data_IF_643407128867
#
_entry.id   IF_643407128867
#
_cell.length_a   1.000
_cell.length_b   1.000
_cell.length_c   1.000
_cell.angle_alpha   90.00
_cell.angle_beta   90.00
_cell.angle_gamma   90.00
#
_symmetry.space_group_name_H-M   'P 1'
#
loop_
_entity.id
_entity.type
_entity.pdbx_description
1 polymer ?
#
# COMPACT_ATOMS: atom_id res chain seq x y z
N UNK A 1 -29.67 -87.51 -55.47
CA UNK A 1 -30.79 -87.31 -55.09
C UNK A 1 -31.35 -86.63 -53.65
N UNK A 2 -32.37 -86.05 -53.40
CA UNK A 2 -32.85 -85.04 -52.09
C UNK A 2 -31.82 -84.14 -52.31
N UNK A 3 -32.35 -82.88 -52.45
CA UNK A 3 -33.27 -81.72 -52.06
C UNK A 3 -32.99 -80.82 -50.96
N UNK A 4 -33.67 -79.67 -50.71
CA UNK A 4 -33.82 -78.79 -49.71
C UNK A 4 -33.08 -77.81 -49.92
N UNK A 5 -33.32 -76.34 -49.55
CA UNK A 5 -34.56 -75.57 -49.64
C UNK A 5 -33.89 -74.23 -48.16
N UNK A 6 -33.98 -73.39 -48.77
CA UNK A 6 -34.88 -72.18 -47.62
C UNK A 6 -33.54 -71.03 -46.94
N UNK A 7 -33.80 -69.77 -47.60
CA UNK A 7 -34.02 -68.64 -46.83
C UNK A 7 -32.71 -67.36 -46.56
N UNK A 8 -32.98 -66.67 -47.52
CA UNK A 8 -32.92 -65.16 -47.56
C UNK A 8 -32.50 -64.74 -45.99
N UNK A 9 -31.19 -63.92 -45.67
CA UNK A 9 -30.94 -62.99 -44.34
C UNK A 9 -30.37 -61.83 -45.03
N UNK A 10 -31.32 -60.73 -44.71
CA UNK A 10 -31.14 -59.21 -44.86
C UNK A 10 -30.65 -59.18 -43.13
N UNK A 11 -28.80 -58.04 -43.10
CA UNK A 11 -29.17 -57.32 -42.00
C UNK A 11 -27.97 -56.56 -42.06
N UNK A 12 -27.27 -55.50 -42.85
CA UNK A 12 -26.28 -54.26 -41.14
C UNK A 12 -25.59 -55.15 -40.63
N UNK A 13 -23.98 -54.51 -41.29
CA UNK A 13 -22.84 -54.10 -40.36
C UNK A 13 -22.84 -52.62 -41.02
N UNK A 14 -22.99 -51.94 -39.64
CA UNK A 14 -22.97 -50.62 -39.29
C UNK A 14 -21.56 -49.78 -39.87
N UNK A 15 -20.93 -49.43 -40.26
CA UNK A 15 -20.04 -48.23 -40.80
C UNK A 15 -20.52 -46.89 -39.76
N UNK A 16 -19.32 -47.87 -38.17
CA UNK A 16 -19.11 -46.90 -37.64
C UNK A 16 -18.20 -45.57 -37.77
N UNK A 17 -19.16 -44.38 -37.85
CA UNK A 17 -18.85 -43.06 -38.08
C UNK A 17 -17.91 -42.63 -37.38
N UNK A 18 -16.45 -42.68 -37.24
CA UNK A 18 -15.14 -42.44 -36.82
C UNK A 18 -15.22 -40.74 -36.79
N UNK A 19 -16.75 -39.97 -36.09
CA UNK A 19 -16.53 -38.33 -35.89
C UNK A 19 -14.73 -38.40 -35.45
N UNK A 20 -14.53 -37.19 -35.78
CA UNK A 20 -13.00 -37.02 -35.20
C UNK A 20 -13.39 -36.09 -33.50
N UNK A 21 -12.32 -36.85 -32.86
CA UNK A 21 -12.10 -36.79 -31.72
C UNK A 21 -12.02 -35.32 -31.16
N UNK A 22 -12.84 -34.61 -30.19
CA UNK A 22 -12.69 -33.27 -30.33
C UNK A 22 -11.75 -33.27 -29.32
N UNK A 23 -10.57 -32.55 -29.76
CA UNK A 23 -9.63 -32.63 -28.21
C UNK A 23 -10.15 -31.22 -27.57
N UNK A 24 -10.19 -31.76 -26.06
CA UNK A 24 -10.60 -30.84 -24.81
C UNK A 24 -9.83 -29.16 -25.44
N UNK A 25 -11.04 -29.00 -25.68
CA UNK A 25 -10.71 -27.38 -25.78
C UNK A 25 -9.39 -26.56 -24.76
N UNK A 26 -8.26 -26.51 -25.50
CA UNK A 26 -7.19 -25.48 -24.69
C UNK A 26 -7.07 -24.40 -24.94
N UNK A 27 -8.62 -23.35 -24.32
CA UNK A 27 -8.18 -22.01 -24.66
C UNK A 27 -7.19 -21.62 -22.86
N UNK A 28 -6.61 -20.63 -23.50
CA UNK A 28 -5.58 -20.10 -22.75
C UNK A 28 -6.57 -19.72 -21.28
N UNK A 29 -6.89 -20.60 -20.04
CA UNK A 29 -7.77 -19.49 -19.47
C UNK A 29 -6.75 -17.83 -19.15
N UNK A 30 -7.86 -16.85 -19.50
CA UNK A 30 -7.70 -15.60 -19.48
C UNK A 30 -8.62 -15.32 -18.24
N UNK A 31 -7.43 -15.63 -17.10
CA UNK A 31 -7.97 -15.00 -15.70
C UNK A 31 -7.90 -13.40 -15.65
N UNK A 32 -9.10 -12.90 -15.61
CA UNK A 32 -9.51 -12.16 -15.30
C UNK A 32 -9.91 -11.72 -14.17
N UNK A 33 -9.07 -11.06 -13.36
CA UNK A 33 -8.90 -10.63 -11.90
C UNK A 33 -10.65 -10.17 -11.78
N UNK A 34 -11.53 -10.55 -11.61
CA UNK A 34 -13.10 -9.86 -11.20
C UNK A 34 -14.41 -11.07 -11.60
N UNK A 35 -14.41 -11.84 -12.85
CA UNK A 35 -15.70 -12.10 -12.86
C UNK A 35 -15.43 -13.38 -11.83
N UNK A 36 -16.85 -14.14 -12.17
CA UNK A 36 -17.50 -15.21 -10.86
C UNK A 36 -16.52 -16.71 -11.26
N UNK A 37 -15.34 -16.63 -11.68
CA UNK A 37 -14.48 -17.40 -11.91
C UNK A 37 -13.24 -16.90 -11.35
N UNK A 38 -12.73 -16.43 -11.47
CA UNK A 38 -11.98 -15.60 -10.56
C UNK A 38 -11.15 -16.32 -9.56
N UNK A 39 -9.97 -16.24 -9.19
CA UNK A 39 -8.54 -16.61 -8.20
C UNK A 39 -9.62 -16.57 -6.46
N UNK A 40 -10.43 -15.86 -6.44
CA UNK A 40 -11.37 -16.30 -5.29
C UNK A 40 -12.15 -17.09 -4.74
N UNK A 41 -12.88 -17.95 -6.15
CA UNK A 41 -13.80 -18.63 -5.75
C UNK A 41 -13.01 -19.99 -5.52
N UNK A 42 -11.88 -20.06 -6.09
CA UNK A 42 -11.06 -21.49 -6.82
C UNK A 42 -10.62 -21.89 -5.45
N UNK A 43 -9.81 -22.98 -4.67
CA UNK A 43 -9.40 -23.44 -3.71
C UNK A 43 -8.05 -23.05 -3.55
N UNK A 44 -7.26 -23.15 -5.09
CA UNK A 44 -6.25 -23.20 -5.33
C UNK A 44 -6.00 -21.15 -5.50
N UNK A 45 -6.76 -21.08 -6.32
CA UNK A 45 -6.80 -19.39 -6.31
C UNK A 45 -6.53 -18.52 -4.78
N UNK A 46 -7.11 -19.27 -3.95
CA UNK A 46 -7.33 -18.32 -2.75
C UNK A 46 -6.21 -18.72 -1.80
N UNK A 47 -5.70 -19.88 -1.92
CA UNK A 47 -4.48 -19.94 -1.35
C UNK A 47 -3.17 -19.22 -1.94
N UNK A 48 -3.29 -18.63 -3.40
CA UNK A 48 -2.18 -18.01 -3.86
C UNK A 48 -2.73 -16.49 -3.40
N UNK A 49 -3.83 -16.10 -3.40
CA UNK A 49 -3.99 -14.70 -2.83
C UNK A 49 -3.80 -14.74 -1.81
N UNK A 50 -3.71 -15.51 -0.52
CA UNK A 50 -3.11 -15.74 0.47
C UNK A 50 -1.40 -15.67 0.95
N UNK A 51 -0.96 -16.36 -0.17
CA UNK A 51 0.83 -16.31 -0.40
C UNK A 51 0.91 -14.87 -0.45
N UNK A 52 0.15 -14.80 -1.45
CA UNK A 52 0.74 -12.88 -2.27
C UNK A 52 0.71 -11.86 -1.14
N UNK A 53 -0.81 -12.17 -0.40
CA UNK A 53 -0.63 -11.35 0.78
C UNK A 53 0.32 -11.38 1.64
N UNK A 54 0.60 -12.50 2.33
CA UNK A 54 1.97 -12.75 3.02
C UNK A 54 2.86 -11.98 2.75
N UNK A 55 3.65 -12.68 1.43
CA UNK A 55 4.74 -11.42 0.98
C UNK A 55 4.91 -10.10 0.98
N UNK A 56 3.62 -9.22 0.92
CA UNK A 56 3.45 -7.98 0.87
C UNK A 56 3.27 -7.65 2.58
N UNK A 57 3.21 -8.59 3.29
CA UNK A 57 3.19 -8.60 4.99
C UNK A 57 4.81 -8.47 4.72
N UNK A 58 5.53 -9.47 4.81
CA UNK A 58 6.75 -9.53 5.09
C UNK A 58 7.60 -8.43 4.37
N UNK A 59 7.21 -8.11 2.94
CA UNK A 59 7.77 -6.58 2.59
C UNK A 59 7.43 -5.22 3.58
N UNK A 60 5.92 -5.36 4.04
CA UNK A 60 5.97 -4.21 4.78
C UNK A 60 6.49 -3.95 6.03
N UNK A 61 6.71 -2.41 6.30
CA UNK A 61 7.09 -2.38 7.78
C UNK A 61 6.12 -1.66 7.98
N UNK A 62 4.85 -1.20 7.91
CA UNK A 62 3.67 -0.72 8.44
C UNK A 62 2.81 -1.47 7.58
N UNK A 63 0.97 -1.40 8.47
CA UNK A 63 -0.19 -1.76 7.89
C UNK A 63 -1.29 -0.59 8.46
N UNK A 64 -2.04 -0.13 7.00
CA UNK A 64 -2.72 0.48 7.32
C UNK A 64 -4.46 0.49 6.86
N UNK A 65 -5.06 0.11 8.01
CA UNK A 65 -6.65 -0.31 7.48
C UNK A 65 -7.32 0.78 7.09
N UNK A 66 -8.64 0.84 6.59
CA UNK A 66 -9.24 1.85 6.08
C UNK A 66 -11.09 1.08 5.50
N UNK A 67 -11.58 1.79 5.72
CA UNK A 67 -12.62 1.57 5.21
C UNK A 67 -13.04 1.86 3.40
N UNK A 68 -13.44 0.70 2.59
CA UNK A 68 -13.11 1.10 1.02
C UNK A 68 -14.66 1.30 0.58
N UNK A 69 -15.32 1.44 1.85
CA UNK A 69 -16.95 1.55 1.04
C UNK A 69 -17.75 3.23 0.91
N UNK A 70 -17.96 3.73 -0.39
CA UNK A 70 -18.37 5.00 -0.96
C UNK A 70 -17.28 5.97 -1.20
N UNK A 71 -16.23 5.09 -2.11
CA UNK A 71 -15.29 5.86 -2.63
C UNK A 71 -15.70 5.55 -4.21
N UNK A 72 -15.45 6.44 -5.15
CA UNK A 72 -15.75 6.35 -6.58
C UNK A 72 -14.46 5.92 -7.64
N UNK A 73 -14.57 5.13 -8.59
CA UNK A 73 -13.48 4.16 -8.79
C UNK A 73 -12.07 5.21 -10.10
N UNK A 74 -13.04 6.37 -10.00
CA UNK A 74 -12.12 7.44 -10.78
C UNK A 74 -11.69 8.20 -9.70
N UNK A 75 -12.13 7.79 -8.63
CA UNK A 75 -11.33 8.73 -7.51
C UNK A 75 -9.51 7.92 -7.09
N UNK A 76 -10.37 6.60 -7.01
CA UNK A 76 -9.32 5.38 -6.60
C UNK A 76 -8.21 5.36 -7.21
N UNK A 77 -8.33 5.68 -8.66
CA UNK A 77 -7.73 5.76 -9.51
C UNK A 77 -6.67 6.74 -9.89
N UNK A 78 -7.29 7.89 -9.84
CA UNK A 78 -6.41 9.14 -9.15
C UNK A 78 -5.22 9.11 -7.96
N UNK A 79 -6.33 8.43 -6.87
CA UNK A 79 -5.02 8.58 -5.67
C UNK A 79 -4.30 7.37 -5.38
N UNK A 80 -4.42 5.96 -6.51
CA UNK A 80 -3.02 5.79 -6.88
C UNK A 80 -2.24 5.82 -7.41
N UNK A 81 -2.05 6.98 -8.17
CA UNK A 81 -1.57 7.56 -9.08
C UNK A 81 -0.52 9.04 -7.89
N UNK A 82 -1.46 9.23 -7.07
CA UNK A 82 -0.64 10.29 -6.43
C UNK A 82 0.45 9.91 -4.71
N UNK A 83 -0.26 7.80 -4.77
CA UNK A 83 0.73 7.51 -3.59
C UNK A 83 2.53 7.72 -3.59
N UNK A 84 3.28 8.06 -2.91
CA UNK A 84 4.75 7.33 -2.85
C UNK A 84 4.99 6.03 -3.12
N UNK A 85 6.19 6.36 -4.01
CA UNK A 85 7.03 4.67 -4.47
C UNK A 85 7.18 3.90 -2.89
N UNK A 86 6.77 2.62 -3.13
CA UNK A 86 6.85 2.05 -1.64
C UNK A 86 5.74 2.23 -1.14
N UNK A 87 4.31 2.21 -1.38
CA UNK A 87 3.22 1.96 -0.99
C UNK A 87 1.93 1.46 -2.14
N UNK A 88 1.87 0.04 -1.34
CA UNK A 88 1.00 -1.04 -2.12
C UNK A 88 -0.30 -1.10 -1.38
N UNK A 89 -1.34 -0.76 -2.52
CA UNK A 89 -2.77 -0.72 -1.85
C UNK A 89 -3.63 -1.63 -2.79
N UNK A 90 -4.03 -2.66 -1.89
CA UNK A 90 -5.11 -3.67 -2.16
C UNK A 90 -6.50 -3.81 -1.12
N UNK A 91 -7.54 -3.96 -2.13
CA UNK A 91 -8.76 -4.88 -1.15
C UNK A 91 -8.80 -6.35 -0.86
N UNK A 92 -8.86 -6.90 -0.15
CA UNK A 92 -8.59 -8.25 0.18
C UNK A 92 -9.85 -8.75 1.32
N UNK A 93 -10.53 -9.55 0.59
CA UNK A 93 -11.01 -10.17 1.50
C UNK A 93 -10.89 -10.37 2.93
N UNK A 94 -11.54 -10.44 3.57
CA UNK A 94 -11.26 -10.06 5.55
C UNK A 94 -10.83 -11.84 6.13
N UNK A 95 -11.59 -12.66 5.62
CA UNK A 95 -11.69 -13.84 5.78
C UNK A 95 -9.82 -14.77 5.21
N UNK A 96 -9.84 -14.07 3.99
CA UNK A 96 -8.28 -14.56 3.39
C UNK A 96 -7.53 -13.15 4.77
N UNK A 97 -7.02 -12.11 4.58
CA UNK A 97 -6.23 -11.66 5.94
C UNK A 97 -6.29 -12.11 7.20
N UNK A 98 -7.07 -12.86 7.53
CA UNK A 98 -7.43 -13.32 8.60
C UNK A 98 -6.35 -14.73 8.49
N UNK A 99 -6.36 -15.48 7.68
CA UNK A 99 -5.66 -16.47 7.28
C UNK A 99 -4.05 -16.40 6.91
N UNK A 100 -3.87 -15.13 6.27
CA UNK A 100 -3.00 -14.67 6.01
C UNK A 100 -1.88 -13.86 7.58
N UNK A 101 -2.88 -13.51 8.19
CA UNK A 101 -2.25 -12.54 9.60
C UNK A 101 -2.08 -13.64 10.55
N UNK A 102 -2.41 -15.03 10.54
CA UNK A 102 -2.35 -16.24 11.68
C UNK A 102 -0.95 -16.65 10.85
N UNK A 103 -0.19 -16.49 12.25
CA UNK A 103 1.63 -16.48 12.63
C UNK A 103 2.43 -15.48 12.10
N UNK A 104 1.66 -14.87 12.21
CA UNK A 104 2.61 -12.68 11.61
C UNK A 104 2.20 -12.19 13.07
N UNK A 105 3.51 -10.86 13.39
CA UNK A 105 3.39 -10.04 14.18
C UNK A 105 1.76 -9.19 13.91
N UNK A 106 1.34 -9.35 13.27
CA UNK A 106 -0.06 -8.59 12.98
C UNK A 106 -1.31 -9.16 13.39
N UNK A 107 -1.17 -10.03 14.50
CA UNK A 107 -2.29 -10.54 15.18
C UNK A 107 -3.22 -9.91 15.91
N UNK A 108 -3.29 -8.87 16.11
CA UNK A 108 -4.06 -7.71 16.58
C UNK A 108 -4.97 -6.81 15.78
N UNK A 109 -4.25 -7.22 14.63
CA UNK A 109 -5.23 -6.78 13.25
C UNK A 109 -6.74 -7.22 13.16
N UNK A 110 -6.82 -8.20 13.92
CA UNK A 110 -7.76 -9.45 13.61
C UNK A 110 -9.30 -9.17 14.02
N UNK A 111 -9.14 -8.02 15.27
CA UNK A 111 -9.96 -7.25 15.46
C UNK A 111 -10.89 -6.41 14.71
N UNK A 112 -9.89 -4.97 13.46
CA UNK A 112 -10.51 -4.72 12.80
C UNK A 112 -10.95 -4.81 11.23
N UNK A 113 -10.89 -6.55 11.21
CA UNK A 113 -11.68 -6.87 10.07
C UNK A 113 -12.98 -6.90 9.81
N UNK A 114 -13.58 -6.15 11.04
CA UNK A 114 -15.08 -5.77 10.07
C UNK A 114 -15.36 -4.95 9.18
N UNK A 115 -16.05 -5.10 8.42
CA UNK A 115 -16.79 -4.39 7.08
C UNK A 115 -15.74 -4.85 5.56
N UNK A 116 -15.91 -3.50 5.11
CA UNK A 116 -15.57 -3.47 3.60
C UNK A 116 -14.08 -2.66 4.12
N UNK A 117 -13.13 -3.62 4.01
CA UNK A 117 -11.69 -3.11 4.21
C UNK A 117 -10.58 -3.11 2.83
N UNK A 118 -9.67 -1.82 2.69
CA UNK A 118 -8.70 -1.53 2.21
C UNK A 118 -7.56 -1.29 2.98
N UNK A 119 -6.30 -2.26 2.43
CA UNK A 119 -5.31 -2.17 2.89
C UNK A 119 -4.08 -1.53 2.10
N UNK A 120 -3.51 -0.82 3.29
CA UNK A 120 -1.71 -0.06 2.81
C UNK A 120 -1.16 -0.95 3.29
N UNK A 121 0.07 -1.40 2.18
CA UNK A 121 1.16 -1.89 2.30
C UNK A 121 2.24 -0.88 2.38
N UNK A 122 2.87 -0.84 3.50
CA UNK A 122 3.87 0.75 3.26
C UNK A 122 5.46 -0.01 3.62
N UNK A 123 6.41 0.29 2.82
CA UNK A 123 8.08 -0.03 3.08
C UNK A 123 8.34 0.87 3.91
N UNK A 124 8.41 1.69 2.80
CA UNK A 124 9.20 2.72 3.29
C UNK A 124 8.62 4.34 3.70
N UNK A 125 7.57 4.66 3.18
CA UNK A 125 7.38 5.98 4.01
C UNK A 125 5.78 5.86 4.09
N UNK A 126 5.97 6.07 5.31
CA UNK A 126 4.56 5.95 6.52
C UNK A 126 3.67 7.54 6.38
N UNK A 127 4.53 8.17 6.88
CA UNK A 127 4.20 10.26 6.73
C UNK A 127 3.41 10.60 5.35
N UNK A 128 4.35 10.01 4.63
CA UNK A 128 3.83 10.45 2.88
C UNK A 128 2.59 9.71 2.70
N UNK A 129 2.39 8.68 3.17
CA UNK A 129 0.85 7.65 2.94
C UNK A 129 -0.09 8.53 3.28
N UNK A 130 0.10 8.71 5.09
CA UNK A 130 -1.23 8.81 5.62
C UNK A 130 -1.37 10.52 5.54
N UNK A 131 -0.02 11.32 4.99
CA UNK A 131 -0.92 12.27 4.58
C UNK A 131 -1.47 12.70 2.82
N UNK A 132 -1.41 11.88 2.02
CA UNK A 132 -1.63 12.08 0.85
C UNK A 132 -2.98 11.33 1.05
N UNK A 133 -3.66 9.78 2.10
CA UNK A 133 -4.88 9.99 2.26
C UNK A 133 -5.73 10.69 3.00
N UNK A 134 -4.98 11.75 3.68
CA UNK A 134 -5.69 12.97 4.59
C UNK A 134 -6.03 13.79 3.15
N UNK A 135 -5.44 14.04 2.66
CA UNK A 135 -5.67 14.78 0.92
C UNK A 135 -6.33 14.64 0.47
N UNK A 136 -6.59 12.99 0.39
CA UNK A 136 -7.99 12.60 -0.24
C UNK A 136 -8.85 12.74 0.02
N UNK A 137 -9.06 12.26 1.32
CA UNK A 137 -10.03 12.35 2.22
C UNK A 137 -10.59 14.18 2.27
N UNK A 138 -9.48 15.10 2.23
CA UNK A 138 -10.45 16.74 1.95
C UNK A 138 -10.93 17.09 0.23
N UNK A 139 -9.99 16.08 -0.07
CA UNK A 139 -10.68 16.77 -1.83
C UNK A 139 -11.58 15.53 -2.13
N UNK A 140 -12.33 14.63 -1.70
CA UNK A 140 -13.44 13.72 -1.69
C UNK A 140 -14.48 14.28 -0.72
N UNK A 141 -14.56 15.28 -0.01
CA UNK A 141 -15.48 15.28 1.17
C UNK A 141 -16.20 14.08 1.63
N UNK A 142 -14.95 12.94 1.91
CA UNK A 142 -15.92 12.38 2.50
C UNK A 142 -14.98 11.74 3.80
N UNK A 143 -15.35 12.85 4.62
CA UNK A 143 -14.82 13.09 6.03
C UNK A 143 -15.18 12.05 7.07
N UNK A 144 -16.68 12.00 6.82
CA UNK A 144 -17.22 11.63 8.11
C UNK A 144 -17.59 10.00 7.86
N UNK A 145 -17.68 9.49 6.64
CA UNK A 145 -17.71 8.28 6.28
C UNK A 145 -16.39 7.11 6.35
N UNK A 146 -15.41 7.65 5.71
CA UNK A 146 -13.88 7.44 6.07
C UNK A 146 -12.35 7.51 6.86
N UNK A 147 -13.05 7.45 7.86
CA UNK A 147 -12.17 7.37 9.59
C UNK A 147 -11.20 6.34 8.96
N UNK A 148 -9.47 6.67 9.36
CA UNK A 148 -8.99 5.44 9.30
C UNK A 148 -8.85 4.66 10.61
N UNK A 149 -9.26 3.29 10.52
CA UNK A 149 -9.58 2.17 11.64
C UNK A 149 -8.86 2.64 12.40
N UNK A 150 -7.51 2.24 11.55
CA UNK A 150 -6.37 1.91 12.54
C UNK A 150 -5.07 1.69 11.63
N UNK A 151 -4.38 1.77 11.95
CA UNK A 151 -2.58 0.85 11.79
C UNK A 151 -1.88 0.37 12.69
N UNK A 152 -0.91 -1.02 11.96
CA UNK A 152 -0.58 -1.57 12.75
C UNK A 152 0.99 -1.68 12.74
N UNK A 153 1.88 -1.15 13.32
CA UNK A 153 3.27 -1.43 13.51
C UNK A 153 3.93 -2.02 14.45
N UNK A 154 4.30 -3.41 13.49
CA UNK A 154 5.19 -3.84 14.65
C UNK A 154 4.45 -4.96 15.24
N UNK A 155 2.97 -4.89 15.23
CA UNK A 155 2.03 -5.79 16.76
C UNK A 155 1.92 -5.19 17.31
N UNK A 156 2.00 -3.33 16.80
CA UNK A 156 1.26 -2.31 18.53
C UNK A 156 0.02 -1.98 17.33
N UNK A 157 -1.10 -2.32 17.85
CA UNK A 157 -2.18 -1.59 17.12
C UNK A 157 -2.46 -0.09 17.50
N UNK A 158 -3.04 0.68 16.51
CA UNK A 158 -3.02 2.25 16.86
C UNK A 158 -4.03 2.79 16.29
N UNK A 159 -4.80 3.24 16.79
CA UNK A 159 -6.34 3.80 16.68
C UNK A 159 -6.31 5.00 15.81
N UNK A 160 -7.34 5.37 15.21
CA UNK A 160 -7.52 6.41 14.37
C UNK A 160 -6.76 7.93 14.40
N UNK A 161 -6.99 8.24 16.32
CA UNK A 161 -6.06 9.39 17.00
C UNK A 161 -4.72 8.99 17.01
N UNK A 162 -4.16 7.61 16.80
CA UNK A 162 -3.00 7.14 17.04
C UNK A 162 -2.04 7.42 15.39
N UNK A 163 -3.04 7.53 14.65
CA UNK A 163 -2.78 7.50 12.93
C UNK A 163 -2.72 8.97 12.57
N UNK A 164 -3.26 9.73 13.69
CA UNK A 164 -3.38 11.17 13.11
C UNK A 164 -2.06 11.68 13.78
N UNK A 165 -1.72 11.26 14.86
CA UNK A 165 0.03 11.89 15.60
C UNK A 165 0.81 11.14 14.46
N UNK A 166 1.05 10.18 13.87
CA UNK A 166 1.93 9.63 12.74
C UNK A 166 1.69 10.52 11.57
N UNK A 167 0.86 10.94 11.55
CA UNK A 167 0.49 11.56 10.22
C UNK A 167 1.17 13.45 10.44
N UNK A 168 1.57 13.43 11.67
CA UNK A 168 2.52 14.84 11.89
C UNK A 168 3.94 14.40 11.63
N UNK A 169 4.27 13.55 11.69
CA UNK A 169 5.80 12.93 11.80
C UNK A 169 6.01 13.27 10.72
N UNK A 170 7.28 13.71 10.22
CA UNK A 170 7.99 13.63 8.59
C UNK A 170 8.35 12.44 7.95
N UNK A 171 9.02 12.53 6.53
CA UNK A 171 8.61 11.15 6.00
C UNK A 171 10.44 10.68 6.47
N UNK A 172 10.92 9.37 5.97
CA UNK A 172 11.65 8.70 6.54
C UNK A 172 13.18 9.88 6.52
N UNK A 173 13.29 10.24 5.24
CA UNK A 173 14.19 11.24 4.76
C UNK A 173 14.44 12.49 5.45
N UNK A 174 13.13 12.71 5.35
CA UNK A 174 13.23 14.33 6.30
C UNK A 174 13.73 14.18 7.78
N UNK A 175 13.46 13.18 8.53
CA UNK A 175 13.94 12.60 9.77
C UNK A 175 14.97 12.56 9.96
N UNK A 176 15.60 11.70 8.81
CA UNK A 176 17.11 11.54 8.76
C UNK A 176 17.62 13.01 8.47
N UNK A 177 17.15 13.63 7.68
CA UNK A 177 17.79 15.11 7.45
C UNK A 177 17.43 15.99 8.32
N UNK A 178 16.60 16.22 9.46
CA UNK A 178 16.71 16.99 11.16
C UNK A 178 17.49 16.17 11.83
N UNK A 179 17.72 14.66 12.10
CA UNK A 179 18.81 14.18 13.17
C UNK A 179 19.88 14.56 12.65
N UNK A 180 20.35 14.77 11.37
CA UNK A 180 22.04 14.91 10.78
C UNK A 180 21.68 16.54 11.04
N UNK A 181 20.58 17.17 10.89
CA UNK A 181 20.77 18.62 11.46
C UNK A 181 21.01 18.80 12.28
N UNK A 182 20.28 18.60 13.11
CA UNK A 182 20.45 18.74 15.01
C UNK A 182 21.95 18.28 15.42
N UNK A 183 22.45 17.36 14.94
CA UNK A 183 23.84 16.65 15.37
C UNK A 183 24.86 17.68 14.55
N UNK A 184 24.82 18.56 13.86
CA UNK A 184 25.33 19.38 13.01
C UNK A 184 25.21 20.72 13.54
N UNK A 185 24.13 21.07 13.90
CA UNK A 185 23.33 22.10 14.48
C UNK A 185 24.54 22.32 16.09
N UNK A 186 24.43 21.84 16.78
CA UNK A 186 25.28 21.62 18.17
C UNK A 186 27.00 21.71 18.32
N UNK A 187 27.60 21.72 17.20
CA UNK A 187 29.13 22.17 16.87
C UNK A 187 28.71 23.93 16.48
N UNK A 188 28.20 23.92 15.65
CA UNK A 188 27.53 24.84 14.85
C UNK A 188 27.33 26.06 15.98
N UNK A 189 26.71 25.37 16.98
CA UNK A 189 26.04 26.95 18.15
C UNK A 189 27.24 26.64 18.74
N UNK A 190 28.13 25.77 19.10
CA UNK A 190 29.01 25.87 19.98
C UNK A 190 29.86 27.28 19.34
N UNK A 191 30.15 26.91 18.25
CA UNK A 191 31.57 27.94 17.71
C UNK A 191 31.24 29.48 17.57
N UNK A 192 29.54 29.21 17.37
CA UNK A 192 29.14 30.84 17.08
C UNK A 192 28.78 31.52 18.45
N UNK A 193 28.67 30.26 19.46
CA UNK A 193 29.09 31.00 20.76
C UNK A 193 30.20 31.55 21.62
N UNK A 194 31.62 30.51 20.90
CA UNK A 194 33.00 31.27 21.16
C UNK A 194 33.01 32.45 20.17
N UNK A 195 32.36 33.09 18.79
CA UNK A 195 33.04 33.84 18.11
C UNK A 195 32.13 35.21 18.42
N UNK A 196 31.17 35.05 19.32
CA UNK A 196 29.85 36.18 19.31
C UNK A 196 30.54 37.36 20.01
N UNK A 197 31.14 37.08 20.96
CA UNK A 197 31.77 38.34 21.96
C UNK A 197 32.96 39.04 21.56
N UNK A 198 33.55 38.03 20.21
CA UNK A 198 34.61 38.92 19.52
C UNK A 198 34.00 39.60 18.76
N UNK A 199 33.25 38.81 18.04
CA UNK A 199 32.35 39.69 16.53
C UNK A 199 32.00 41.05 17.27
N UNK A 200 30.80 41.05 18.31
CA UNK A 200 30.39 42.27 18.86
C UNK A 200 31.00 43.01 19.09
N UNK A 201 32.56 43.62 19.82
CA UNK A 201 33.34 44.25 19.60
C UNK A 201 33.70 44.73 18.55
N UNK A 202 34.14 43.84 17.79
CA UNK A 202 34.20 44.09 16.25
C UNK A 202 33.71 45.06 15.48
N UNK A 203 32.09 44.64 15.43
CA UNK A 203 31.30 45.50 15.24
C UNK A 203 31.06 46.79 15.77
N UNK A 204 31.26 47.45 16.86
CA UNK A 204 30.99 48.13 17.68
C UNK A 204 32.36 49.12 17.37
N UNK A 205 33.69 48.86 17.62
CA UNK A 205 34.48 49.49 17.04
C UNK A 205 34.50 50.05 15.77
N UNK A 206 33.95 48.90 14.50
CA UNK A 206 32.94 49.41 13.22
C UNK A 206 32.27 50.50 13.15
N UNK A 207 31.50 50.43 13.64
CA UNK A 207 30.20 51.19 14.19
C UNK A 207 30.92 52.80 14.90
N UNK A 208 31.90 52.59 15.53
CA UNK A 208 32.29 54.18 15.91
C UNK A 208 33.12 54.90 15.18
N UNK A 209 34.06 53.78 14.27
CA UNK A 209 34.66 54.38 13.53
C UNK A 209 33.89 55.19 12.17
N UNK A 210 33.26 54.45 11.76
CA UNK A 210 31.92 55.04 10.94
C UNK A 210 31.35 56.15 11.46
N UNK A 211 31.12 56.87 12.45
CA UNK A 211 30.54 57.56 13.07
C UNK A 211 31.34 58.45 13.34
N UNK A 212 32.86 58.05 13.31
CA UNK A 212 33.93 59.46 13.21
C UNK A 212 34.42 60.18 12.09
N UNK A 213 34.23 58.88 10.76
CA UNK A 213 34.41 59.03 9.34
C UNK A 213 33.37 60.21 8.74
N UNK A 214 32.04 60.01 9.11
CA UNK A 214 30.61 60.73 9.19
C UNK A 214 30.79 62.19 9.26
N UNK A 215 31.45 62.53 10.62
CA UNK A 215 31.44 63.93 11.24
C UNK A 215 32.95 64.57 10.55
N UNK A 216 33.52 64.16 9.56
CA UNK A 216 34.75 64.75 8.56
C UNK A 216 34.18 65.40 7.31
N UNK A 217 33.07 64.92 7.12
CA UNK A 217 32.34 65.22 6.03
C UNK A 217 31.50 66.24 5.45
N UNK A 218 31.13 66.99 6.54
CA UNK A 218 30.47 68.74 6.52
C UNK A 218 31.78 69.77 6.97
#
# INVERSE_FOLDING_TARGET
MKQSLFILGLAASATAFSGPSIAPNTRPETTLFGGGRGGSTTLEGKKKTVAHVRELLDSSEMIITVPASGIKVSQVQNFRRSLPEGTTVKVVKNKLMSRAIEGTQYEAVGEMLRGANMWFFIEEDIGGTVKAWNAFCKTSQLIESHQILGGNIEGINYDSAGVTAISKLPTKKELIGQIAGAINAVPTKVARVIKAPGMKVARAIKLAGDEVNGVTSD
#
